data_IF_712763268977
#
_entry.id   IF_712763268977
#
_cell.length_a   1.000
_cell.length_b   1.000
_cell.length_c   1.000
_cell.angle_alpha   90.00
_cell.angle_beta   90.00
_cell.angle_gamma   90.00
#
_symmetry.space_group_name_H-M   'P 1'
#
loop_
_entity.id
_entity.type
_entity.pdbx_description
1 polymer ?
#
# COMPACT_ATOMS: atom_id res chain seq x y z
N UNK A 1 11.00 17.81 36.00
CA UNK A 1 10.99 15.96 35.99
C UNK A 1 11.30 16.02 34.30
N UNK A 2 12.21 15.28 34.28
CA UNK A 2 12.64 14.57 33.36
C UNK A 2 11.75 13.70 32.18
N UNK A 3 10.52 14.12 31.48
CA UNK A 3 9.34 13.29 31.18
C UNK A 3 10.01 13.11 29.88
N UNK A 4 10.95 12.26 29.50
CA UNK A 4 11.30 11.67 27.98
C UNK A 4 9.69 11.70 27.12
N UNK A 5 9.83 12.64 26.29
CA UNK A 5 8.43 12.90 25.67
C UNK A 5 8.89 11.45 24.54
N UNK A 6 8.50 10.42 25.09
CA UNK A 6 8.27 8.94 24.02
C UNK A 6 7.65 9.28 23.01
N UNK A 7 8.32 9.16 21.82
CA UNK A 7 8.21 9.67 20.87
C UNK A 7 7.37 8.80 19.86
N UNK A 8 5.82 9.13 20.50
CA UNK A 8 4.72 8.26 20.22
C UNK A 8 4.83 8.64 18.72
N UNK A 9 5.11 8.53 17.92
CA UNK A 9 5.02 8.43 16.27
C UNK A 9 3.97 7.58 15.97
N UNK A 10 2.68 7.96 16.63
CA UNK A 10 1.22 6.88 16.52
C UNK A 10 0.75 6.86 15.23
N UNK A 11 1.27 6.40 14.01
CA UNK A 11 1.24 5.81 12.72
C UNK A 11 1.34 4.66 13.24
N UNK A 12 0.06 4.23 13.01
CA UNK A 12 -0.38 2.74 13.10
C UNK A 12 0.42 1.96 11.98
N UNK A 13 1.11 1.77 11.95
CA UNK A 13 1.78 1.02 10.98
C UNK A 13 1.24 -0.48 10.41
N UNK A 14 1.11 -0.69 9.77
CA UNK A 14 0.10 -1.89 8.99
C UNK A 14 0.57 -3.24 9.98
N UNK A 15 -0.21 -3.97 10.25
CA UNK A 15 0.45 -4.62 11.37
C UNK A 15 -0.55 -6.24 10.99
N UNK A 16 0.19 -7.32 10.11
CA UNK A 16 -0.80 -8.34 9.64
C UNK A 16 -0.74 -9.08 10.33
N UNK A 17 -0.13 -9.48 11.60
CA UNK A 17 -0.54 -9.97 13.10
C UNK A 17 -1.61 -9.48 13.48
N UNK A 18 -1.88 -8.32 13.18
CA UNK A 18 -3.32 -8.33 14.45
C UNK A 18 -4.38 -8.34 13.61
N UNK A 19 -4.70 -8.63 12.10
CA UNK A 19 -5.77 -8.74 11.51
C UNK A 19 -6.08 -10.08 12.37
N UNK A 20 -7.32 -10.29 12.17
CA UNK A 20 -8.68 -11.43 12.22
C UNK A 20 -8.30 -12.37 11.16
N UNK A 21 -8.68 -13.75 11.01
CA UNK A 21 -8.56 -14.76 10.36
C UNK A 21 -9.58 -14.27 9.03
N UNK A 22 -10.71 -13.53 9.28
CA UNK A 22 -11.12 -12.98 8.26
C UNK A 22 -10.77 -12.14 7.30
N UNK A 23 -10.25 -11.07 7.98
CA UNK A 23 -9.55 -9.53 7.49
C UNK A 23 -7.90 -10.49 6.39
N UNK A 24 -7.32 -11.29 7.23
CA UNK A 24 -6.43 -11.99 6.68
C UNK A 24 -6.62 -12.73 5.40
N UNK A 25 -8.19 -13.67 5.44
CA UNK A 25 -8.62 -14.54 4.15
C UNK A 25 -8.97 -13.45 3.11
N UNK A 26 -9.81 -12.16 3.43
CA UNK A 26 -9.98 -11.60 2.42
C UNK A 26 -9.04 -10.37 2.10
N UNK A 27 -7.98 -10.43 2.81
CA UNK A 27 -6.69 -9.17 2.35
C UNK A 27 -5.74 -10.23 1.19
N UNK A 28 -5.97 -11.50 1.10
CA UNK A 28 -4.66 -12.91 0.83
C UNK A 28 -5.59 -12.83 -0.78
N UNK A 29 -7.19 -12.74 -0.65
CA UNK A 29 -8.27 -12.53 -1.74
C UNK A 29 -8.13 -11.18 -2.36
N UNK A 30 -7.83 -10.25 -1.91
CA UNK A 30 -7.82 -9.23 -3.06
C UNK A 30 -6.31 -8.80 -3.19
N UNK A 31 -5.77 -9.31 -2.78
CA UNK A 31 -4.35 -8.74 -2.65
C UNK A 31 -3.80 -9.21 -4.57
N UNK A 32 -4.01 -10.44 -4.74
CA UNK A 32 -3.49 -10.32 -6.50
C UNK A 32 -3.94 -9.32 -7.29
N UNK A 33 -5.47 -9.25 -7.04
CA UNK A 33 -6.12 -8.29 -7.94
C UNK A 33 -5.72 -6.79 -8.20
N UNK A 34 -5.26 -6.65 -6.76
CA UNK A 34 -4.72 -5.05 -6.95
C UNK A 34 -3.35 -5.24 -7.54
N UNK A 35 -2.69 -6.36 -7.02
CA UNK A 35 -1.18 -6.40 -7.95
C UNK A 35 -1.21 -6.61 -9.16
N UNK A 36 -2.04 -7.06 -9.56
CA UNK A 36 -1.95 -7.17 -11.12
C UNK A 36 -2.04 -6.06 -11.82
N UNK A 37 -3.49 -5.09 -11.43
CA UNK A 37 -3.62 -4.22 -11.99
C UNK A 37 -2.46 -2.71 -11.93
N UNK A 38 -1.78 -2.99 -10.36
CA UNK A 38 -0.46 -1.87 -10.40
C UNK A 38 0.80 -2.61 -10.84
N UNK A 39 0.53 -3.70 -11.26
CA UNK A 39 1.89 -4.30 -11.90
C UNK A 39 2.19 -3.54 -13.37
N UNK A 40 0.84 -2.68 -13.72
CA UNK A 40 0.72 -2.53 -14.94
C UNK A 40 0.93 -0.73 -15.05
N UNK A 41 0.60 -0.90 -13.91
CA UNK A 41 1.06 1.02 -13.28
C UNK A 41 2.56 1.95 -12.88
N UNK A 42 2.72 0.85 -12.03
CA UNK A 42 4.09 1.09 -11.24
C UNK A 42 4.16 -0.35 -10.45
N UNK A 43 5.13 -1.48 -11.21
CA UNK A 43 5.53 -2.68 -10.04
C UNK A 43 6.73 -2.47 -9.21
N UNK A 44 6.93 -1.20 -9.50
CA UNK A 44 7.71 -0.61 -7.67
C UNK A 44 6.96 -0.45 -6.45
N UNK A 45 5.33 -0.82 -6.42
CA UNK A 45 4.64 -0.66 -5.18
C UNK A 45 5.01 -1.74 -4.20
N UNK A 46 5.39 -2.01 -3.16
CA UNK A 46 5.86 -2.91 -2.77
C UNK A 46 4.74 -3.34 -1.87
N UNK A 47 4.30 -4.97 -1.63
CA UNK A 47 3.62 -5.47 -1.15
C UNK A 47 2.94 -4.86 0.10
N UNK A 48 3.61 -4.81 1.03
CA UNK A 48 3.46 -3.91 2.51
C UNK A 48 2.86 -2.54 2.39
N UNK A 49 2.92 -1.45 1.29
CA UNK A 49 1.89 -0.89 0.80
C UNK A 49 0.77 -1.32 0.12
N UNK A 50 0.41 -2.20 -0.45
CA UNK A 50 -0.88 -2.91 -1.24
C UNK A 50 -1.63 -3.19 -0.09
N UNK A 51 -0.76 -4.02 0.87
CA UNK A 51 -1.82 -4.26 2.05
C UNK A 51 -2.05 -3.12 2.85
N UNK A 52 -1.20 -2.41 3.95
CA UNK A 52 -1.46 -1.20 4.43
C UNK A 52 -2.56 -0.51 3.29
N UNK A 53 -3.00 -0.06 2.35
CA UNK A 53 -4.07 0.72 1.51
C UNK A 53 -5.39 -0.31 1.57
N UNK A 54 -5.36 -1.66 1.03
CA UNK A 54 -6.07 -2.53 1.58
C UNK A 54 -6.90 -2.40 3.14
N UNK A 55 -6.25 -2.80 3.83
CA UNK A 55 -6.37 -2.84 5.21
C UNK A 55 -7.46 -1.43 5.62
N UNK A 56 -6.63 -0.10 5.03
CA UNK A 56 -7.10 1.04 5.61
C UNK A 56 -8.75 1.36 4.66
N UNK A 57 -8.55 1.23 3.48
CA UNK A 57 -9.67 0.93 2.76
C UNK A 57 -10.87 0.00 2.80
N UNK A 58 -10.75 -1.02 4.06
CA UNK A 58 -11.94 -2.05 4.21
C UNK A 58 -11.67 -3.26 3.34
N UNK A 59 -10.77 -3.20 2.51
CA UNK A 59 -10.29 -4.36 1.62
C UNK A 59 -10.95 -4.07 0.32
N UNK A 60 -11.69 -2.71 0.23
CA UNK A 60 -12.01 -2.31 -1.52
C UNK A 60 -10.89 -1.79 -1.72
N UNK A 61 -10.95 -2.91 -3.49
CA UNK A 61 -9.60 -3.12 -4.58
C UNK A 61 -10.22 -1.93 -5.12
N UNK A 62 -10.87 -1.19 -5.66
CA UNK A 62 -11.36 0.04 -6.40
C UNK A 62 -10.78 1.52 -5.38
N UNK A 63 -11.19 1.34 -4.27
CA UNK A 63 -10.40 2.84 -2.93
C UNK A 63 -8.87 2.82 -3.00
N UNK A 64 -8.61 1.24 -2.68
CA UNK A 64 -7.12 0.63 -2.49
C UNK A 64 -5.95 1.34 -3.70
N UNK A 65 -6.56 1.34 -4.65
CA UNK A 65 -6.16 1.73 -6.01
C UNK A 65 -5.69 2.87 -6.09
N UNK A 66 -6.96 3.81 -6.06
CA UNK A 66 -7.25 4.75 -6.08
C UNK A 66 -5.96 5.58 -5.05
N UNK A 67 -6.10 5.37 -3.67
CA UNK A 67 -5.49 5.66 -2.63
C UNK A 67 -3.43 5.47 -3.29
N UNK A 68 -3.27 4.10 -3.43
CA UNK A 68 -1.84 3.97 -4.07
C UNK A 68 -1.60 4.46 -5.16
N UNK A 69 -2.47 4.82 -6.14
CA UNK A 69 -2.41 5.87 -7.18
C UNK A 69 -2.21 7.38 -7.26
N UNK A 70 -2.67 7.64 -6.15
CA UNK A 70 -2.44 9.07 -5.56
C UNK A 70 -0.90 9.12 -4.93
N UNK A 71 -0.81 7.65 -3.62
CA UNK A 71 0.70 7.68 -3.26
C UNK A 71 2.01 7.50 -4.12
N UNK A 72 1.81 6.62 -4.90
CA UNK A 72 2.84 6.45 -5.97
C UNK A 72 2.28 6.80 -7.26
N UNK A 73 2.97 7.66 -8.21
CA UNK A 73 3.51 8.16 -9.36
C UNK A 73 3.01 7.25 -10.48
N UNK A 74 2.46 7.11 -11.65
CA UNK A 74 2.89 5.95 -12.73
C UNK A 74 4.03 6.27 -13.29
N UNK A 75 4.50 5.33 -12.72
CA UNK A 75 6.32 4.92 -13.57
C UNK A 75 5.98 4.69 -14.81
N UNK A 76 5.95 5.96 -15.87
CA UNK A 76 6.03 5.59 -17.45
C UNK A 76 7.23 4.83 -17.41
N UNK A 77 7.43 3.44 -18.15
CA UNK A 77 8.31 2.93 -18.52
C UNK A 77 9.52 3.73 -19.26
N UNK A 78 10.40 3.26 -18.69
CA UNK A 78 11.59 4.22 -18.82
C UNK A 78 11.65 4.34 -20.48
N UNK A 79 11.15 5.36 -20.99
CA UNK A 79 11.57 5.52 -22.32
C UNK A 79 12.49 7.40 -21.67
N UNK A 80 13.80 6.79 -21.82
CA UNK A 80 15.16 7.28 -21.74
C UNK A 80 15.03 9.10 -22.73
N UNK A 81 14.32 10.22 -21.91
CA UNK A 81 14.40 11.43 -22.79
C UNK A 81 15.81 11.65 -22.32
N UNK A 82 16.45 11.30 -23.61
CA UNK A 82 18.03 11.88 -23.67
C UNK A 82 17.36 12.68 -25.36
N UNK A 83 17.76 13.97 -24.68
CA UNK A 83 17.78 15.25 -25.23
C UNK A 83 19.00 16.17 -24.88
N UNK A 84 19.82 16.13 -25.38
CA UNK A 84 20.59 16.68 -26.58
C UNK A 84 21.13 17.99 -26.48
#
# INVERSE_FOLDING_TARGET
MDEDFDNYSGEEEFNEDSLSNEEYDTLYAALPQVKAELASYNPQIEDIDIKEALYYNYFEIAAAIEELKSKFPKKKGMFYFFFS
#
